data_IF_160598592582
#
_entry.id   IF_160598592582
#
_cell.length_a   1.000
_cell.length_b   1.000
_cell.length_c   1.000
_cell.angle_alpha   90.00
_cell.angle_beta   90.00
_cell.angle_gamma   90.00
#
_symmetry.space_group_name_H-M   'P 1'
#
loop_
_entity.id
_entity.type
_entity.pdbx_description
1 polymer ?
#
# COMPACT_ATOMS: atom_id res chain seq x y z
N UNK A 1 -30.88 -17.21 0.03
CA UNK A 1 -29.27 -16.43 -0.12
C UNK A 1 -28.44 -17.29 -0.52
N UNK A 2 -27.63 -16.45 -1.36
CA UNK A 2 -26.10 -16.90 -1.99
C UNK A 2 -25.00 -16.27 -0.66
N UNK A 3 -24.46 -17.35 0.12
CA UNK A 3 -23.46 -16.63 0.72
C UNK A 3 -22.45 -16.00 -0.46
N UNK A 4 -21.66 -14.87 -0.08
CA UNK A 4 -20.97 -14.79 -0.42
C UNK A 4 -19.25 -14.94 -0.28
N UNK A 5 -18.78 -15.70 -1.10
CA UNK A 5 -17.40 -15.94 -1.02
C UNK A 5 -16.40 -15.28 -1.14
N UNK A 6 -15.19 -14.40 -0.12
CA UNK A 6 -14.54 -13.58 -0.37
C UNK A 6 -13.39 -14.09 -0.27
N UNK A 7 -12.48 -13.26 -0.67
CA UNK A 7 -10.92 -13.64 -0.04
C UNK A 7 -10.19 -12.13 0.38
N UNK A 8 -9.49 -12.44 1.48
CA UNK A 8 -9.29 -11.62 2.02
C UNK A 8 -7.76 -11.14 2.47
N UNK A 9 -7.04 -10.14 1.54
CA UNK A 9 -5.50 -10.01 1.67
C UNK A 9 -5.06 -9.24 2.28
N UNK A 10 -4.43 -9.48 3.92
CA UNK A 10 -5.07 -8.42 4.93
C UNK A 10 -3.23 -7.90 5.08
N UNK A 11 -2.67 -6.76 5.12
CA UNK A 11 -1.89 -6.60 5.84
C UNK A 11 -1.87 -5.78 7.34
N UNK A 12 -1.33 -6.52 8.40
CA UNK A 12 -1.50 -6.24 9.47
C UNK A 12 -1.14 -6.81 10.73
N UNK A 13 -0.67 -6.48 11.83
CA UNK A 13 0.03 -6.42 12.94
C UNK A 13 -0.67 -8.27 13.54
N UNK A 14 -0.76 -9.00 13.39
CA UNK A 14 -1.02 -10.06 13.78
C UNK A 14 0.35 -11.04 14.07
N UNK A 15 0.17 -11.60 15.86
CA UNK A 15 1.22 -12.70 16.27
C UNK A 15 0.89 -14.04 15.34
N UNK A 16 1.19 -14.22 14.37
CA UNK A 16 1.81 -15.75 13.72
C UNK A 16 2.27 -16.85 14.34
N UNK A 17 0.42 -17.66 13.88
CA UNK A 17 0.50 -19.65 13.70
C UNK A 17 1.22 -19.64 12.54
N UNK A 18 2.02 -19.83 12.41
CA UNK A 18 2.70 -20.77 11.12
C UNK A 18 2.25 -22.06 10.80
N UNK A 19 0.99 -22.11 9.94
CA UNK A 19 0.13 -23.50 9.57
C UNK A 19 -0.18 -22.99 8.64
N UNK A 20 1.06 -23.47 7.19
CA UNK A 20 0.45 -23.06 5.64
C UNK A 20 -0.68 -24.95 5.77
N UNK A 21 -2.08 -24.22 6.19
CA UNK A 21 -2.75 -25.67 5.41
C UNK A 21 -3.41 -24.92 4.33
N UNK A 22 -3.50 -25.59 3.31
CA UNK A 22 -3.96 -25.40 1.84
C UNK A 22 -5.64 -25.04 2.18
N UNK A 23 -5.90 -23.93 1.47
CA UNK A 23 -7.73 -23.96 1.66
C UNK A 23 -8.51 -24.32 0.99
N UNK A 24 -9.44 -24.89 2.22
CA UNK A 24 -10.31 -26.04 1.60
C UNK A 24 -11.03 -24.72 0.74
N UNK A 25 -12.19 -25.32 -0.10
CA UNK A 25 -12.83 -24.38 -1.35
C UNK A 25 -14.04 -24.29 -0.95
N UNK A 26 -14.26 -25.18 0.76
CA UNK A 26 -15.39 -24.94 1.23
C UNK A 26 -15.46 -23.73 2.41
N UNK A 27 -14.37 -23.13 2.83
CA UNK A 27 -14.44 -22.33 3.60
C UNK A 27 -14.71 -20.75 3.36
N UNK A 28 -16.03 -20.09 3.25
CA UNK A 28 -16.83 -18.93 3.38
C UNK A 28 -15.50 -18.20 3.04
N UNK A 29 -14.74 -17.71 3.89
CA UNK A 29 -13.50 -16.68 3.35
C UNK A 29 -12.31 -17.24 3.50
N UNK A 30 -11.44 -16.96 2.67
CA UNK A 30 -9.95 -17.33 2.56
C UNK A 30 -8.73 -15.79 2.98
N UNK A 31 -8.25 -15.82 4.20
CA UNK A 31 -7.86 -14.62 4.59
C UNK A 31 -5.94 -15.18 4.19
N UNK A 32 -5.13 -14.06 3.66
CA UNK A 32 -3.76 -14.39 3.71
C UNK A 32 -3.36 -13.30 4.03
N UNK A 33 -2.37 -13.07 5.12
CA UNK A 33 -1.61 -12.21 5.58
C UNK A 33 -0.43 -12.12 4.77
N UNK A 34 -0.41 -10.56 4.40
CA UNK A 34 0.86 -10.24 3.46
C UNK A 34 1.67 -9.54 4.49
N UNK A 35 1.79 -9.48 5.69
CA UNK A 35 2.82 -8.92 6.71
C UNK A 35 4.34 -10.01 6.65
N UNK A 36 5.03 -9.36 7.22
CA UNK A 36 6.31 -9.83 7.56
C UNK A 36 7.50 -9.53 6.61
N UNK A 37 8.73 -10.00 6.50
CA UNK A 37 9.83 -9.79 5.71
C UNK A 37 10.03 -9.82 3.83
N UNK A 38 8.54 -9.72 3.27
CA UNK A 38 8.52 -10.37 2.09
C UNK A 38 8.33 -9.18 1.59
N UNK A 39 8.58 -7.96 1.43
CA UNK A 39 8.54 -6.29 0.99
C UNK A 39 9.53 -6.18 0.45
N UNK A 40 9.65 -5.19 -0.64
CA UNK A 40 11.05 -4.56 -0.80
C UNK A 40 10.16 -2.84 -1.05
N UNK A 41 10.94 -1.72 -0.56
CA UNK A 41 10.90 -0.66 -0.09
C UNK A 41 11.97 0.16 -1.07
N UNK A 42 11.75 1.15 -2.35
CA UNK A 42 12.88 2.17 -3.08
C UNK A 42 11.88 3.38 -2.77
N UNK A 43 13.35 3.87 -2.49
CA UNK A 43 12.80 5.59 -2.44
C UNK A 43 13.16 6.13 -3.71
N UNK A 44 12.04 7.44 -4.04
CA UNK A 44 11.76 7.41 -5.61
C UNK A 44 11.81 9.24 -5.16
N UNK A 45 13.17 9.81 -5.01
CA UNK A 45 13.22 10.96 -4.84
C UNK A 45 12.84 11.72 -6.11
N UNK A 46 13.16 10.88 -7.22
CA UNK A 46 12.51 11.69 -8.83
C UNK A 46 11.33 12.31 -8.79
N UNK A 47 10.62 11.17 -8.21
CA UNK A 47 9.03 11.87 -8.73
C UNK A 47 7.74 12.82 -8.42
N UNK A 48 7.61 13.52 -8.81
CA UNK A 48 6.99 14.52 -8.68
C UNK A 48 5.50 14.33 -7.69
N UNK A 49 5.50 15.20 -6.70
CA UNK A 49 3.83 15.14 -6.37
C UNK A 49 3.31 16.79 -6.00
N UNK A 50 4.20 17.20 -5.07
CA UNK A 50 3.92 18.46 -4.99
C UNK A 50 2.59 19.04 -5.51
N UNK A 51 2.50 18.90 -6.83
CA UNK A 51 1.24 18.97 -7.31
C UNK A 51 0.19 18.43 -7.90
N UNK A 52 0.41 17.70 -6.91
CA UNK A 52 -0.64 16.87 -7.71
C UNK A 52 -1.72 17.22 -6.87
N UNK A 53 -3.29 16.95 -7.37
CA UNK A 53 -4.38 16.84 -7.08
C UNK A 53 -4.41 15.75 -5.97
N UNK A 54 -5.46 16.09 -4.95
CA UNK A 54 -5.29 15.25 -4.01
C UNK A 54 -7.18 15.03 -4.17
N UNK A 55 -7.56 13.66 -4.16
CA UNK A 55 -9.05 13.37 -4.53
C UNK A 55 -9.65 12.76 -3.17
N UNK A 56 -10.49 13.04 -2.65
CA UNK A 56 -11.30 12.77 -1.50
C UNK A 56 -12.19 10.98 -2.22
N UNK A 57 -12.22 10.78 -1.03
CA UNK A 57 -13.10 9.03 -1.08
C UNK A 57 -14.41 9.62 -1.78
N UNK A 58 -15.02 10.62 -1.66
CA UNK A 58 -16.76 11.04 -2.02
C UNK A 58 -16.52 11.26 -3.56
N UNK A 59 -15.11 11.82 -4.02
CA UNK A 59 -14.95 12.05 -5.46
C UNK A 59 -14.55 10.96 -6.03
N UNK A 60 -13.62 9.92 -5.61
CA UNK A 60 -13.72 9.26 -6.63
C UNK A 60 -14.52 7.71 -6.83
N UNK A 61 -15.12 8.19 -8.03
CA UNK A 61 -16.79 7.29 -8.63
C UNK A 61 -15.80 6.08 -9.38
N UNK A 62 -14.22 6.18 -9.81
CA UNK A 62 -14.34 5.20 -10.60
C UNK A 62 -12.52 5.51 -10.92
N UNK A 63 -12.02 4.73 -10.59
CA UNK A 63 -10.17 4.80 -10.53
C UNK A 63 -9.76 4.81 -12.10
N UNK A 64 -10.30 4.86 -12.89
CA UNK A 64 -9.94 5.11 -14.61
C UNK A 64 -9.94 6.65 -14.56
N UNK A 65 -10.27 7.60 -13.77
CA UNK A 65 -10.55 8.74 -13.90
C UNK A 65 -9.35 9.40 -12.96
N UNK A 66 -8.55 8.66 -12.22
CA UNK A 66 -7.56 9.36 -11.22
C UNK A 66 -6.31 8.74 -12.59
N UNK A 67 -5.53 9.89 -11.86
CA UNK A 67 -4.24 9.88 -12.75
C UNK A 67 -3.17 8.18 -12.48
N UNK A 68 -2.44 7.79 -13.37
CA UNK A 68 -1.70 6.37 -13.08
C UNK A 68 0.12 7.17 -13.22
N UNK A 69 -0.17 7.21 -11.52
CA UNK A 69 1.31 7.64 -11.20
C UNK A 69 2.85 6.45 -11.39
N UNK A 70 3.27 6.33 -12.32
CA UNK A 70 4.45 4.99 -12.29
C UNK A 70 5.53 5.66 -11.72
N UNK A 71 6.39 4.19 -11.41
CA UNK A 71 7.96 4.97 -10.59
C UNK A 71 8.66 5.53 -11.62
N UNK A 72 9.47 6.46 -10.85
CA UNK A 72 10.18 7.24 -11.83
C UNK A 72 11.53 6.54 -12.74
N UNK A 73 11.52 6.35 -13.92
CA UNK A 73 12.18 5.10 -14.49
C UNK A 73 11.27 3.64 -14.89
N UNK A 74 10.39 4.05 -15.16
CA UNK A 74 9.46 2.86 -15.34
C UNK A 74 9.03 1.67 -14.05
N UNK A 75 8.06 0.87 -14.44
CA UNK A 75 7.58 -0.31 -13.64
C UNK A 75 8.58 -1.36 -13.44
N UNK A 76 9.68 -1.20 -14.07
CA UNK A 76 10.94 -1.87 -14.36
C UNK A 76 11.65 -1.93 -13.45
N UNK A 77 11.78 -0.44 -12.82
CA UNK A 77 12.66 0.11 -11.86
C UNK A 77 11.97 -0.78 -10.21
N UNK A 78 11.01 -1.80 -9.96
CA UNK A 78 10.88 -2.07 -8.97
C UNK A 78 10.88 -3.38 -8.67
N UNK A 79 12.54 -3.52 -8.60
CA UNK A 79 12.88 -4.82 -8.20
C UNK A 79 13.85 -5.26 -6.97
N UNK A 80 14.13 -6.59 -6.28
CA UNK A 80 14.96 -6.39 -5.14
C UNK A 80 16.16 -5.59 -5.61
N UNK A 81 16.87 -5.81 -6.37
CA UNK A 81 18.18 -4.93 -6.46
C UNK A 81 18.53 -3.67 -6.61
N UNK A 82 16.82 -2.71 -6.98
CA UNK A 82 17.39 -1.69 -6.59
C UNK A 82 16.42 -0.81 -5.35
N UNK A 83 15.89 -1.87 -4.02
CA UNK A 83 14.77 -1.88 -2.94
C UNK A 83 15.73 -2.37 -2.23
N UNK A 84 15.59 -1.63 -0.74
CA UNK A 84 15.76 -2.61 0.45
C UNK A 84 14.99 -3.87 0.94
N UNK A 85 15.09 -4.69 1.16
CA UNK A 85 13.88 -5.78 2.11
C UNK A 85 13.73 -5.33 2.90
N UNK A 86 12.58 -5.23 3.59
CA UNK A 86 11.73 -4.60 4.31
C UNK A 86 10.70 -5.40 5.10
N UNK A 87 10.14 -5.55 6.36
CA UNK A 87 9.00 -5.95 7.12
C UNK A 87 7.68 -5.08 6.96
N UNK A 88 6.63 -5.19 6.95
CA UNK A 88 5.32 -4.39 7.00
C UNK A 88 4.46 -5.59 8.09
N UNK A 89 4.10 -4.49 8.91
CA UNK A 89 3.92 -3.38 8.98
C UNK A 89 5.44 -2.75 9.24
N UNK A 90 6.08 -1.36 8.67
CA UNK A 90 7.25 -1.09 8.87
C UNK A 90 7.05 0.91 8.21
N UNK A 91 8.63 0.83 8.38
CA UNK A 91 8.52 3.01 8.02
C UNK A 91 9.59 3.60 7.45
N UNK A 92 9.54 3.78 6.59
CA UNK A 92 10.61 4.31 5.92
C UNK A 92 12.06 4.90 6.73
N UNK A 93 11.77 5.36 7.96
CA UNK A 93 11.87 6.08 8.70
C UNK A 93 12.93 4.72 9.69
N UNK A 94 12.71 3.46 9.78
CA UNK A 94 13.10 2.66 10.22
C UNK A 94 14.26 2.16 9.62
N UNK A 95 13.90 2.10 8.11
CA UNK A 95 14.95 1.01 7.43
C UNK A 95 15.82 2.05 7.22
N UNK A 96 16.11 3.61 6.52
CA UNK A 96 16.77 4.61 5.98
C UNK A 96 17.37 5.59 6.78
N UNK A 97 16.85 5.66 8.28
CA UNK A 97 17.83 6.34 9.39
C UNK A 97 19.14 6.13 9.29
N UNK A 98 19.92 6.74 8.67
CA UNK A 98 21.54 6.68 8.88
C UNK A 98 22.18 7.91 9.99
N UNK A 99 21.54 8.74 9.80
CA UNK A 99 21.97 10.11 10.96
C UNK A 99 21.78 10.10 12.66
N UNK A 100 22.20 10.23 13.48
CA UNK A 100 22.13 10.77 14.59
C UNK A 100 21.10 11.68 15.42
N UNK A 101 20.76 12.28 14.30
CA UNK A 101 20.16 13.70 14.41
C UNK A 101 18.72 13.66 13.57
N UNK A 102 18.41 12.49 12.87
CA UNK A 102 17.24 12.73 11.56
C UNK A 102 16.30 14.05 11.82
N UNK A 103 16.03 14.11 10.25
CA UNK A 103 14.69 15.46 10.28
C UNK A 103 13.58 14.61 9.47
N UNK A 104 12.72 15.00 9.89
CA UNK A 104 11.32 15.03 9.49
C UNK A 104 11.75 14.70 7.85
N UNK A 105 11.98 16.02 7.43
CA UNK A 105 11.98 16.36 5.82
C UNK A 105 13.24 15.55 5.34
N UNK A 106 13.78 14.31 5.94
CA UNK A 106 14.66 13.45 5.24
C UNK A 106 14.02 12.27 4.60
N UNK A 107 12.59 11.96 4.91
CA UNK A 107 12.05 10.82 4.51
C UNK A 107 10.59 11.37 3.77
N UNK A 108 10.83 13.22 3.88
CA UNK A 108 9.50 13.65 2.65
C UNK A 108 9.38 13.11 1.18
N UNK A 109 8.38 13.22 0.65
CA UNK A 109 8.39 12.48 -0.66
C UNK A 109 7.97 10.79 -0.83
N UNK A 110 8.45 10.71 -2.09
CA UNK A 110 7.85 9.55 -2.83
C UNK A 110 8.62 7.83 -2.00
N UNK A 111 7.95 6.69 -1.90
CA UNK A 111 8.01 5.69 -1.39
C UNK A 111 7.71 4.68 -2.04
N UNK A 112 8.18 3.51 -2.74
CA UNK A 112 7.19 2.66 -3.12
C UNK A 112 7.46 0.94 -2.64
N UNK A 113 6.55 0.39 -1.74
CA UNK A 113 5.96 -0.74 -1.13
C UNK A 113 6.12 -1.61 -2.30
N UNK A 114 6.71 -2.85 -2.39
CA UNK A 114 6.39 -3.98 -3.16
C UNK A 114 6.66 -5.50 -2.93
N UNK A 115 5.80 -6.06 -3.04
CA UNK A 115 5.60 -7.78 -3.25
C UNK A 115 4.97 -8.69 -4.24
N UNK A 116 5.28 -9.71 -4.36
CA UNK A 116 4.64 -10.29 -5.02
C UNK A 116 3.64 -11.17 -4.63
N UNK A 117 2.36 -11.10 -4.70
CA UNK A 117 1.20 -12.02 -4.16
C UNK A 117 0.67 -13.24 -5.24
N UNK A 118 0.50 -14.47 -4.57
CA UNK A 118 -0.01 -15.84 -5.35
C UNK A 118 -1.38 -16.21 -4.40
N UNK A 119 -2.30 -16.42 -5.63
CA UNK A 119 -3.96 -16.74 -4.86
C UNK A 119 -4.19 -18.07 -5.64
N UNK A 120 -4.58 -19.09 -4.74
CA UNK A 120 -4.45 -20.61 -5.13
C UNK A 120 -5.65 -20.38 -6.17
N UNK A 121 -5.46 -21.06 -7.69
CA UNK A 121 -6.24 -21.08 -8.57
C UNK A 121 -7.55 -21.80 -8.42
N UNK A 122 -8.43 -22.42 -7.55
CA UNK A 122 -9.16 -22.86 -6.83
C UNK A 122 -10.21 -21.73 -6.02
N UNK A 123 -9.60 -20.64 -5.92
CA UNK A 123 -10.26 -19.71 -5.59
C UNK A 123 -11.27 -19.11 -7.02
N UNK A 124 -11.03 -18.95 -8.17
CA UNK A 124 -11.58 -18.66 -9.31
C UNK A 124 -12.81 -18.26 -9.17
N UNK A 125 -13.59 -16.77 -9.05
CA UNK A 125 -14.98 -16.58 -9.03
C UNK A 125 -15.52 -16.14 -7.68
N UNK A 126 -14.35 -15.57 -6.62
CA UNK A 126 -14.68 -15.39 -5.56
C UNK A 126 -14.32 -13.52 -5.34
N UNK A 127 -15.00 -12.68 -4.39
CA UNK A 127 -14.52 -11.38 -4.63
C UNK A 127 -13.05 -11.16 -3.68
N UNK A 128 -12.29 -10.48 -4.30
CA UNK A 128 -10.88 -9.99 -3.70
C UNK A 128 -10.34 -9.16 -3.26
N UNK A 129 -10.36 -8.71 -2.19
CA UNK A 129 -10.28 -7.33 -1.01
C UNK A 129 -8.78 -7.65 -0.79
N UNK A 130 -8.30 -6.24 -0.85
CA UNK A 130 -6.72 -5.95 -0.37
C UNK A 130 -7.21 -5.25 0.62
N UNK A 131 -6.67 -5.30 2.35
CA UNK A 131 -7.04 -4.90 3.19
C UNK A 131 -6.30 -3.87 4.13
N UNK A 132 -5.84 -2.83 4.18
CA UNK A 132 -4.71 -2.13 4.28
C UNK A 132 -5.54 -1.24 6.23
N UNK A 133 -4.69 -2.02 7.38
CA UNK A 133 -5.05 -1.53 8.60
C UNK A 133 -4.53 0.18 8.58
N UNK A 134 -3.83 0.47 7.78
CA UNK A 134 -3.56 2.18 7.77
C UNK A 134 -2.05 2.31 6.94
N UNK A 135 -2.21 3.46 6.27
CA UNK A 135 -1.09 3.93 5.08
C UNK A 135 -0.90 5.54 6.02
N UNK A 136 0.37 5.66 6.11
CA UNK A 136 0.57 7.63 6.12
C UNK A 136 1.61 7.57 5.21
N UNK A 137 1.10 8.80 4.48
CA UNK A 137 -0.50 9.42 4.07
C UNK A 137 -1.05 8.54 2.98
N UNK A 138 -0.74 9.75 1.76
CA UNK A 138 -1.24 9.20 0.43
C UNK A 138 -0.89 7.80 -0.07
N UNK A 139 -1.87 6.09 -0.10
CA UNK A 139 -1.99 5.54 -0.81
C UNK A 139 -1.95 5.03 -2.13
N UNK A 140 -1.18 4.88 -3.02
CA UNK A 140 -1.81 4.63 -4.13
C UNK A 140 -1.52 3.18 -4.50
N UNK A 141 -2.72 2.25 -5.07
CA UNK A 141 -2.23 0.60 -4.95
C UNK A 141 -2.27 0.61 -6.21
N UNK A 142 -1.71 -0.84 -6.80
CA UNK A 142 -1.18 -1.28 -7.98
C UNK A 142 -0.97 -2.41 -7.92
N UNK A 143 -1.43 -3.24 -9.17
CA UNK A 143 -1.60 -4.96 -9.28
C UNK A 143 -1.29 -4.56 -10.44
N UNK A 144 0.16 -5.32 -10.70
CA UNK A 144 0.58 -5.74 -12.49
C UNK A 144 0.73 -4.18 -13.14
N UNK A 145 0.82 -2.79 -12.00
CA UNK A 145 0.92 -1.81 -12.52
C UNK A 145 -0.37 -1.10 -13.13
N UNK A 146 -1.46 -1.82 -13.12
CA UNK A 146 -2.94 -1.38 -12.88
C UNK A 146 -3.61 -0.85 -11.41
N UNK A 147 -3.51 0.99 -11.71
CA UNK A 147 -4.28 1.21 -10.42
C UNK A 147 -4.87 0.66 -9.92
N UNK A 148 -5.70 0.17 -8.74
CA UNK A 148 -6.48 -0.89 -8.09
C UNK A 148 -7.34 -0.09 -6.88
N UNK A 149 -6.58 0.88 -6.58
CA UNK A 149 -6.84 1.62 -4.96
C UNK A 149 -6.15 3.10 -5.21
N UNK A 150 -6.73 3.52 -4.33
CA UNK A 150 -5.88 5.52 -3.72
C UNK A 150 -6.93 5.34 -2.42
N UNK A 151 -6.37 5.80 -1.20
CA UNK A 151 -6.44 6.82 -0.18
C UNK A 151 -5.44 7.58 0.28
N UNK A 152 -6.58 8.57 0.62
CA UNK A 152 -5.99 9.76 1.52
C UNK A 152 -6.26 10.22 2.67
N UNK A 153 -7.02 9.63 3.18
CA UNK A 153 -7.66 9.26 4.76
C UNK A 153 -6.47 8.49 5.42
N UNK A 154 -5.05 9.13 5.69
CA UNK A 154 -4.18 8.54 6.38
C UNK A 154 -4.58 7.77 7.66
N UNK A 155 -3.39 7.24 7.99
CA UNK A 155 -4.13 6.71 9.53
C UNK A 155 -5.26 5.78 9.68
N UNK A 156 -6.08 5.65 8.69
CA UNK A 156 -7.32 5.06 8.63
C UNK A 156 -7.30 3.56 8.07
N UNK A 157 -8.05 2.63 7.94
CA UNK A 157 -8.04 1.28 7.65
C UNK A 157 -8.92 1.47 6.27
N UNK A 158 -8.37 1.02 5.58
CA UNK A 158 -9.16 0.77 3.97
C UNK A 158 -9.18 -0.54 3.14
N UNK A 159 -10.24 -0.96 2.75
CA UNK A 159 -10.06 -1.84 1.58
C UNK A 159 -10.20 -1.57 0.10
N UNK A 160 -8.98 -2.70 -0.90
CA UNK A 160 -9.57 -1.98 -1.77
C UNK A 160 -9.95 -3.52 -2.81
N UNK A 161 -10.97 -3.17 -3.25
CA UNK A 161 -11.62 -4.17 -4.62
C UNK A 161 -10.96 -4.85 -5.50
N UNK A 162 -9.65 -5.56 -5.46
CA UNK A 162 -9.02 -6.51 -6.73
C UNK A 162 -9.75 -7.48 -7.66
N UNK A 163 -10.56 -7.78 -7.33
CA UNK A 163 -11.09 -9.12 -8.25
C UNK A 163 -11.09 -9.04 -9.41
N UNK A 164 -11.72 -7.92 -10.22
CA UNK A 164 -11.41 -7.57 -11.59
C UNK A 164 -10.02 -7.63 -12.26
N UNK A 165 -9.06 -7.18 -11.24
CA UNK A 165 -7.53 -7.33 -11.43
C UNK A 165 -6.73 -8.70 -11.16
N UNK A 166 -7.16 -9.25 -10.04
CA UNK A 166 -6.96 -10.65 -9.51
C UNK A 166 -7.05 -11.64 -10.83
N UNK A 167 -6.15 -12.13 -10.86
CA UNK A 167 -6.29 -14.19 -11.91
C UNK A 167 -5.46 -15.20 -10.82
N UNK A 168 -6.39 -15.61 -10.35
CA UNK A 168 -6.33 -17.01 -9.16
C UNK A 168 -5.26 -17.70 -10.29
N UNK A 169 -4.27 -18.53 -9.29
CA UNK A 169 -3.37 -19.42 -9.43
C UNK A 169 -2.06 -18.40 -10.64
N UNK A 170 -1.90 -17.72 -10.74
CA UNK A 170 -1.11 -16.32 -11.24
C UNK A 170 -0.18 -15.87 -9.92
N UNK A 171 0.92 -15.34 -9.98
CA UNK A 171 1.63 -14.58 -9.42
C UNK A 171 1.55 -12.42 -10.23
N UNK A 172 1.42 -12.05 -8.80
CA UNK A 172 0.85 -10.80 -9.19
C UNK A 172 2.03 -9.68 -8.75
N UNK A 173 2.76 -8.82 -8.92
CA UNK A 173 3.36 -7.88 -8.31
C UNK A 173 2.13 -6.71 -7.82
N UNK A 174 2.60 -6.57 -6.56
CA UNK A 174 1.36 -5.80 -5.34
C UNK A 174 2.56 -4.18 -5.22
N UNK A 175 2.26 -3.35 -5.86
CA UNK A 175 3.20 -2.03 -5.47
C UNK A 175 1.92 -0.81 -4.50
N UNK A 176 2.94 -0.40 -3.83
CA UNK A 176 2.32 0.75 -3.11
C UNK A 176 2.90 1.70 -3.12
N UNK A 177 2.12 3.05 -4.08
CA UNK A 177 2.99 3.98 -3.94
C UNK A 177 2.79 4.78 -2.61
N UNK A 178 3.09 5.37 -1.70
CA UNK A 178 3.05 5.92 -0.62
C UNK A 178 4.19 7.37 -0.65
N UNK A 179 3.02 8.58 -0.97
CA UNK A 179 3.35 9.64 -0.47
C UNK A 179 3.43 10.39 0.59
N UNK A 180 4.50 10.61 1.41
CA UNK A 180 4.73 11.73 2.38
C UNK A 180 5.02 13.14 2.40
N UNK A 181 3.82 14.22 2.42
CA UNK A 181 4.12 15.41 2.32
C UNK A 181 5.39 16.07 3.72
N UNK A 182 5.53 15.08 4.78
CA UNK A 182 6.39 15.52 5.98
C UNK A 182 6.13 15.28 6.77
N UNK A 183 5.68 16.06 8.23
CA UNK A 183 5.44 16.41 9.92
C UNK A 183 6.23 16.48 10.48
N UNK A 184 6.30 16.01 11.82
CA UNK A 184 7.33 16.42 12.90
C UNK A 184 7.28 14.87 13.30
N UNK A 185 8.46 14.75 14.09
CA UNK A 185 9.24 13.46 14.94
C UNK A 185 8.65 13.64 16.56
N UNK A 186 7.01 14.58 16.58
CA UNK A 186 7.22 15.09 18.26
C UNK A 186 5.35 14.42 18.56
N UNK A 187 5.51 13.56 19.83
CA UNK A 187 4.01 13.22 19.90
C UNK A 187 2.44 13.77 19.38
N UNK A 188 2.80 15.18 19.58
CA UNK A 188 1.74 15.45 19.62
C UNK A 188 1.46 16.35 18.41
N UNK A 189 2.31 15.84 17.17
CA UNK A 189 1.97 16.62 16.16
C UNK A 189 0.98 17.33 15.31
N UNK A 190 1.01 18.27 16.10
CA UNK A 190 -0.03 19.54 15.73
C UNK A 190 -0.02 20.07 14.15
N UNK A 191 1.23 19.94 13.64
CA UNK A 191 1.69 20.96 12.58
C UNK A 191 1.00 20.72 11.22
N UNK A 192 0.35 21.47 10.93
CA UNK A 192 -0.09 21.51 9.26
C UNK A 192 0.87 21.08 8.11
N UNK A 193 0.78 19.89 7.41
CA UNK A 193 1.43 19.63 6.23
C UNK A 193 0.76 20.73 5.23
N UNK A 194 2.30 20.74 4.28
CA UNK A 194 2.04 21.32 2.80
C UNK A 194 2.01 19.97 1.43
N UNK A 195 0.91 20.05 0.74
CA UNK A 195 0.53 19.49 -0.25
C UNK A 195 0.67 20.67 -1.42
N UNK A 196 1.65 21.10 -1.77
CA UNK A 196 1.21 22.76 -3.00
C UNK A 196 0.38 23.37 -1.75
N UNK A 197 -0.86 23.68 -2.71
CA UNK A 197 -2.00 24.56 -2.06
C UNK A 197 -2.54 24.11 -0.56
N UNK A 198 -2.66 22.62 -0.97
CA UNK A 198 -3.31 21.84 0.11
C UNK A 198 -2.79 22.24 1.56
N UNK A 199 -3.28 22.35 2.41
CA UNK A 199 -3.16 22.35 3.73
C UNK A 199 -4.07 20.88 4.63
N UNK A 200 -2.79 20.06 4.71
CA UNK A 200 -2.85 18.53 5.28
C UNK A 200 -3.01 18.83 7.04
N UNK A 201 -4.87 18.32 7.61
CA UNK A 201 -4.30 17.76 8.87
C UNK A 201 -3.19 17.05 9.18
N UNK A 202 -2.62 17.30 10.20
CA UNK A 202 -1.14 16.42 11.20
C UNK A 202 -2.01 14.83 11.17
N UNK A 203 -1.63 13.89 11.35
CA UNK A 203 -1.76 12.35 11.32
C UNK A 203 -2.13 12.49 12.38
N UNK A 204 -3.14 11.48 12.79
CA UNK A 204 -4.00 11.15 14.25
C UNK A 204 -4.37 9.88 14.14
#
# INVERSE_FOLDING_TARGET
MRTLKTIVLAVAAMLSASGHSMPSASSPRYTLSLDGPRWHMMRDTAASWEHDRLYLPEEITSMAHLPVNAPTGGWEMLTPENAVSVSVPGTVEEYLTTSKRPSPDDFKGVSWWFTTVSVPGNLKGRRAMLHFESVRMRAEVYLDGRLVGYDIIGESPFDVDITDALVPGKTHTLAVRVTNPGGNFHWQDFTQMRWGDYKIPPGR
#
